data_IF_420050962227
#
_entry.id   IF_420050962227
#
_cell.length_a   1.000
_cell.length_b   1.000
_cell.length_c   1.000
_cell.angle_alpha   90.00
_cell.angle_beta   90.00
_cell.angle_gamma   90.00
#
_symmetry.space_group_name_H-M   'P 1'
#
loop_
_entity.id
_entity.type
_entity.pdbx_description
1 polymer ?
#
# COMPACT_ATOMS: atom_id res chain seq x y z
N UNK A 1 -21.93 33.54 -15.78
CA UNK A 1 -23.20 33.94 -15.28
C UNK A 1 -22.10 33.56 -13.68
N UNK A 2 -23.13 33.49 -12.03
CA UNK A 2 -22.83 32.38 -10.93
C UNK A 2 -22.33 31.36 -11.02
N UNK A 3 -21.89 30.61 -9.92
CA UNK A 3 -22.05 31.31 -8.47
C UNK A 3 -20.47 30.57 -8.01
N UNK A 4 -19.70 31.37 -7.25
CA UNK A 4 -18.86 31.12 -6.01
C UNK A 4 -18.71 29.94 -5.40
N UNK A 5 -17.91 29.37 -5.00
CA UNK A 5 -18.08 29.04 -3.73
C UNK A 5 -16.55 29.61 -2.91
N UNK A 6 -16.25 29.69 -1.66
CA UNK A 6 -15.29 29.76 -1.03
C UNK A 6 -14.75 29.92 0.26
N UNK A 7 -13.65 29.11 0.21
CA UNK A 7 -12.86 28.99 2.00
C UNK A 7 -11.46 29.49 1.79
N UNK A 8 -10.62 30.39 2.40
CA UNK A 8 -10.78 30.73 3.60
C UNK A 8 -10.29 30.17 4.59
N UNK A 9 -9.30 30.30 5.73
CA UNK A 9 -8.76 31.62 5.79
C UNK A 9 -7.98 31.35 7.22
N UNK A 10 -6.39 31.97 7.44
CA UNK A 10 -6.01 32.39 8.58
C UNK A 10 -5.39 31.06 9.21
N UNK A 11 -4.76 30.93 10.73
CA UNK A 11 -3.93 32.49 11.24
C UNK A 11 -3.34 31.50 11.99
N UNK A 12 -2.08 32.18 12.42
CA UNK A 12 -1.22 33.24 13.03
C UNK A 12 -0.98 33.00 14.65
N UNK A 13 0.09 33.77 14.90
CA UNK A 13 0.79 34.17 16.29
C UNK A 13 1.12 32.52 17.01
N UNK A 14 2.47 32.20 17.05
CA UNK A 14 3.68 33.23 17.94
C UNK A 14 3.18 34.25 19.07
N UNK A 15 3.52 33.80 20.33
CA UNK A 15 3.69 34.87 21.29
C UNK A 15 4.58 33.56 22.78
N UNK A 16 5.29 33.67 22.81
CA UNK A 16 6.27 34.21 24.14
C UNK A 16 5.89 33.91 25.24
N UNK A 17 7.28 33.43 26.08
CA UNK A 17 7.27 32.68 27.58
C UNK A 17 6.83 33.33 28.48
N UNK A 18 6.46 33.22 29.81
CA UNK A 18 6.46 33.29 31.25
C UNK A 18 6.79 32.24 32.28
N UNK A 19 7.73 31.97 33.09
CA UNK A 19 7.65 31.17 34.04
C UNK A 19 7.68 31.96 35.12
N UNK A 20 6.65 31.77 35.95
CA UNK A 20 6.87 32.19 37.54
C UNK A 20 5.61 31.42 38.48
N UNK A 21 6.51 30.71 39.33
CA UNK A 21 5.91 30.37 39.91
C UNK A 21 4.75 30.43 41.01
N UNK A 22 3.77 29.47 42.05
CA UNK A 22 3.06 30.09 43.13
C UNK A 22 1.78 29.72 42.69
N UNK A 23 0.93 28.88 43.80
CA UNK A 23 -0.60 29.10 43.86
C UNK A 23 -0.96 27.90 44.37
N UNK A 24 -0.57 26.68 44.99
CA UNK A 24 -1.17 25.51 45.99
C UNK A 24 -2.41 26.17 46.84
N UNK A 25 -3.91 25.48 46.68
CA UNK A 25 -4.50 25.95 47.70
C UNK A 25 -5.41 24.54 46.90
N UNK A 26 -5.27 23.43 47.62
CA UNK A 26 -6.40 21.98 47.82
C UNK A 26 -7.79 22.35 48.33
N UNK A 27 -8.75 22.59 47.22
CA UNK A 27 -9.99 22.33 47.87
C UNK A 27 -10.48 20.09 47.55
N UNK A 28 -10.84 19.98 48.62
CA UNK A 28 -10.79 18.61 48.32
C UNK A 28 -12.55 17.88 49.23
N UNK A 29 -12.95 16.93 47.89
CA UNK A 29 -14.50 16.81 47.99
C UNK A 29 -15.42 16.82 46.82
N UNK A 30 -16.27 16.22 46.26
CA UNK A 30 -17.11 15.29 46.71
C UNK A 30 -17.38 14.25 46.03
N UNK A 31 -16.83 13.82 44.74
CA UNK A 31 -17.04 12.21 44.13
C UNK A 31 -16.10 11.45 44.20
N UNK A 32 -15.02 11.34 45.17
CA UNK A 32 -14.49 10.39 44.85
C UNK A 32 -14.81 8.47 44.24
N UNK A 33 -14.57 8.10 43.25
CA UNK A 33 -14.21 7.04 42.47
C UNK A 33 -14.36 5.90 43.60
N UNK A 34 -14.85 5.03 43.44
CA UNK A 34 -14.07 4.05 44.32
C UNK A 34 -13.27 3.17 44.21
N UNK A 35 -12.16 3.00 45.25
CA UNK A 35 -10.91 2.41 45.12
C UNK A 35 -10.97 1.31 44.55
N UNK A 36 -9.94 1.72 43.58
CA UNK A 36 -9.65 0.61 42.65
C UNK A 36 -8.36 -0.38 43.33
N UNK A 37 -8.80 -1.80 43.36
CA UNK A 37 -8.16 -3.00 43.99
C UNK A 37 -7.08 -3.09 43.50
N UNK A 38 -6.01 -2.67 42.86
CA UNK A 38 -4.56 -2.47 42.51
C UNK A 38 -3.97 -2.98 43.50
N UNK A 39 -3.74 -4.58 43.10
CA UNK A 39 -2.38 -5.62 43.91
C UNK A 39 -1.05 -4.88 43.56
N UNK A 40 0.00 -4.39 44.11
CA UNK A 40 1.38 -4.25 43.27
C UNK A 40 2.65 -4.42 44.04
N UNK A 41 3.56 -4.65 43.52
CA UNK A 41 4.97 -4.96 43.88
C UNK A 41 5.97 -3.53 43.41
N UNK A 42 6.79 -3.65 44.63
CA UNK A 42 7.66 -2.39 44.48
C UNK A 42 9.03 -3.09 45.56
N UNK A 43 10.19 -2.36 44.78
CA UNK A 43 11.13 -2.97 46.01
C UNK A 43 12.51 -1.86 46.17
N UNK A 44 12.23 0.06 45.62
CA UNK A 44 13.41 0.99 45.75
C UNK A 44 13.86 1.00 47.00
N UNK A 45 15.03 0.23 46.92
CA UNK A 45 14.84 -1.06 48.39
C UNK A 45 13.89 -1.97 48.72
N UNK A 46 12.29 -1.41 49.00
CA UNK A 46 11.55 -2.04 49.33
C UNK A 46 10.00 -1.17 48.98
N UNK A 47 8.74 -2.20 48.77
CA UNK A 47 7.70 -2.00 47.70
C UNK A 47 6.62 -1.70 49.10
N UNK A 48 5.53 -1.49 48.63
CA UNK A 48 4.43 -1.14 49.80
C UNK A 48 2.63 -1.50 49.16
N UNK A 49 2.43 -0.89 47.87
CA UNK A 49 0.83 -1.19 47.39
C UNK A 49 0.86 -0.29 46.41
N UNK A 50 1.35 0.94 46.34
CA UNK A 50 2.48 1.91 45.32
C UNK A 50 2.28 0.76 43.67
N UNK A 51 1.13 1.66 42.64
CA UNK A 51 1.12 1.02 41.19
C UNK A 51 2.38 1.68 40.88
N UNK A 52 3.50 1.17 41.15
CA UNK A 52 4.60 2.41 41.57
C UNK A 52 5.96 1.71 42.19
N UNK A 53 6.90 1.58 41.18
CA UNK A 53 7.85 0.17 42.05
C UNK A 53 9.17 0.27 41.34
N UNK A 54 10.28 -0.51 41.26
CA UNK A 54 11.62 -0.66 42.51
C UNK A 54 12.13 -1.50 42.88
N UNK A 55 14.13 -1.62 42.52
CA UNK A 55 15.00 -2.57 43.16
C UNK A 55 15.74 -1.25 43.60
N UNK A 56 16.86 -1.34 44.81
CA UNK A 56 17.56 -0.15 45.24
C UNK A 56 18.28 1.32 44.19
N UNK A 57 17.90 1.15 42.62
CA UNK A 57 17.72 1.67 41.80
C UNK A 57 17.20 0.63 41.22
N UNK A 58 15.99 -0.27 41.07
CA UNK A 58 14.84 -0.54 40.09
C UNK A 58 14.38 -2.15 40.15
N UNK A 59 13.39 -2.30 39.69
CA UNK A 59 12.04 -3.68 39.20
C UNK A 59 10.69 -3.67 39.72
N UNK A 60 9.76 -2.94 39.14
CA UNK A 60 7.94 -3.01 39.11
C UNK A 60 6.92 -3.70 38.65
N UNK A 61 5.76 -3.68 39.45
CA UNK A 61 4.92 -4.78 39.21
C UNK A 61 3.37 -4.26 39.64
N UNK A 62 2.27 -3.93 38.50
CA UNK A 62 0.93 -3.90 39.00
C UNK A 62 0.04 -4.77 38.52
N UNK A 63 -1.37 -5.05 39.04
CA UNK A 63 -2.42 -5.74 38.96
C UNK A 63 -3.61 -5.27 39.45
N UNK A 64 -4.22 -5.19 38.59
CA UNK A 64 -6.12 -4.63 39.12
C UNK A 64 -6.28 -3.86 37.90
N UNK A 65 -7.77 -3.11 38.01
CA UNK A 65 -8.73 -1.61 37.64
C UNK A 65 -7.36 -0.97 37.75
N UNK A 66 -7.07 0.21 36.94
CA UNK A 66 -6.13 1.08 37.32
C UNK A 66 -4.94 0.45 38.08
N UNK A 67 -4.59 -0.27 37.61
CA UNK A 67 -2.84 -0.42 37.34
C UNK A 67 -1.94 0.10 36.82
N UNK A 68 -1.27 0.61 37.54
CA UNK A 68 0.11 1.23 36.84
C UNK A 68 1.30 0.61 37.52
N UNK A 69 2.57 1.02 36.73
CA UNK A 69 4.10 0.24 36.92
C UNK A 69 4.84 1.03 36.58
N UNK A 70 5.69 1.81 37.29
CA UNK A 70 6.39 3.03 36.74
C UNK A 70 7.99 3.08 37.40
N UNK A 71 8.82 4.22 36.69
CA UNK A 71 9.71 5.16 37.10
C UNK A 71 10.79 4.55 37.29
N UNK A 72 11.80 3.90 36.61
CA UNK A 72 12.51 3.26 36.40
C UNK A 72 13.60 2.72 35.50
N UNK A 73 14.72 4.13 35.24
CA UNK A 73 15.84 4.54 34.84
C UNK A 73 17.21 3.35 34.51
N UNK A 74 18.41 3.87 34.75
CA UNK A 74 19.44 3.58 35.58
C UNK A 74 18.56 3.75 37.11
N UNK A 75 17.91 2.98 37.53
CA UNK A 75 16.76 2.78 38.09
C UNK A 75 15.80 1.22 37.57
N UNK A 76 16.05 0.58 36.50
CA UNK A 76 14.97 -0.97 36.44
C UNK A 76 14.42 -1.46 35.77
N UNK A 77 13.58 -2.36 35.90
CA UNK A 77 12.64 -3.67 35.01
C UNK A 77 11.05 -3.78 35.42
N UNK A 78 9.89 -3.08 34.59
CA UNK A 78 8.61 -3.04 35.01
C UNK A 78 7.18 -3.80 34.13
N UNK A 79 6.44 -3.67 35.45
CA UNK A 79 4.96 -4.51 34.27
C UNK A 79 3.67 -4.03 34.98
N UNK A 80 2.27 -3.88 34.17
CA UNK A 80 0.94 -3.16 34.76
C UNK A 80 0.24 -4.05 34.12
N UNK A 81 -1.14 -4.60 34.91
CA UNK A 81 -1.72 -5.52 34.06
C UNK A 81 -3.19 -5.21 34.71
N UNK A 82 -4.11 -4.58 33.47
CA UNK A 82 -5.47 -4.53 34.29
C UNK A 82 -6.35 -3.27 33.22
N UNK A 83 -7.71 -2.92 33.07
CA UNK A 83 -8.31 -1.92 32.12
C UNK A 83 -7.97 -0.86 32.61
N UNK A 84 -7.41 0.32 31.88
CA UNK A 84 -6.28 1.29 31.95
C UNK A 84 -5.02 1.21 32.95
N UNK A 85 -4.30 0.76 32.06
CA UNK A 85 -3.01 1.17 32.25
C UNK A 85 -1.76 0.22 33.04
N UNK A 86 -0.75 0.78 33.92
CA UNK A 86 0.38 2.00 32.92
C UNK A 86 2.31 1.74 33.17
N UNK A 87 2.59 1.75 32.46
CA UNK A 87 3.51 3.11 31.86
C UNK A 87 4.60 3.40 32.61
N UNK A 88 5.96 3.12 32.18
CA UNK A 88 6.82 2.73 32.24
C UNK A 88 8.23 3.19 31.77
N UNK A 89 9.58 3.54 32.48
CA UNK A 89 11.21 3.77 31.84
C UNK A 89 12.45 3.02 32.80
N UNK A 90 13.44 2.52 32.60
CA UNK A 90 14.26 1.98 31.90
C UNK A 90 15.42 2.08 31.86
N UNK A 91 16.80 1.26 31.16
CA UNK A 91 18.54 1.49 31.06
C UNK A 91 19.00 3.18 30.87
N UNK A 92 18.67 4.11 30.41
CA UNK A 92 18.69 5.22 31.26
C UNK A 92 17.78 6.40 30.01
N UNK A 93 16.28 5.96 29.69
CA UNK A 93 15.69 5.38 29.73
C UNK A 93 15.57 3.83 29.25
N UNK A 94 14.84 3.15 29.07
CA UNK A 94 13.83 1.43 28.33
C UNK A 94 12.79 1.13 29.20
N UNK A 95 12.49 0.27 29.67
CA UNK A 95 11.32 -0.40 30.14
C UNK A 95 10.03 -0.40 29.06
N UNK A 96 9.57 -1.62 29.33
CA UNK A 96 8.13 -2.60 29.61
C UNK A 96 7.27 -1.68 29.61
N UNK A 97 6.33 -2.65 30.80
CA UNK A 97 4.68 -3.04 29.89
C UNK A 97 3.48 -2.62 30.62
N UNK A 98 2.40 -2.62 29.85
CA UNK A 98 1.33 -3.16 30.10
C UNK A 98 0.14 -3.50 29.44
N UNK A 99 -0.60 -4.26 29.97
CA UNK A 99 -1.74 -4.97 29.89
C UNK A 99 -3.58 -4.78 29.65
N UNK A 100 -4.24 -4.68 29.08
CA UNK A 100 -5.54 -4.22 29.37
C UNK A 100 -5.97 -3.35 28.14
N UNK A 101 -7.20 -2.87 28.60
CA UNK A 101 -7.93 -1.82 27.68
C UNK A 101 -7.18 -0.19 27.85
N UNK A 102 -7.40 0.70 27.39
CA UNK A 102 -6.51 2.27 27.43
C UNK A 102 -5.67 2.07 28.35
N UNK A 103 -4.66 1.22 27.90
CA UNK A 103 -3.01 0.75 28.85
C UNK A 103 -2.03 1.61 27.77
N UNK A 104 -1.02 1.99 29.00
CA UNK A 104 0.18 2.62 28.27
C UNK A 104 1.47 2.01 28.38
N UNK A 105 2.18 2.18 27.88
CA UNK A 105 3.76 1.32 28.08
C UNK A 105 4.97 2.67 26.95
N UNK A 106 5.88 2.91 27.69
CA UNK A 106 6.55 3.62 27.46
C UNK A 106 8.03 4.36 27.66
N UNK A 107 8.54 3.82 26.70
CA UNK A 107 10.39 3.39 27.27
C UNK A 107 11.11 4.57 26.89
N UNK A 108 11.83 5.52 27.48
CA UNK A 108 12.83 6.17 27.33
C UNK A 108 14.59 5.95 26.74
N UNK A 109 14.50 4.73 26.82
CA UNK A 109 15.78 3.73 26.39
C UNK A 109 17.07 3.82 26.12
N UNK A 110 17.56 4.51 27.01
CA UNK A 110 18.36 6.13 26.09
C UNK A 110 17.30 6.46 24.79
N UNK A 111 16.31 6.15 24.45
CA UNK A 111 15.45 5.05 23.47
C UNK A 111 13.70 4.79 23.99
N UNK A 112 13.45 3.56 23.95
CA UNK A 112 14.11 2.28 23.57
C UNK A 112 12.68 0.92 24.36
N UNK A 113 11.37 0.99 23.91
CA UNK A 113 10.31 0.05 24.77
C UNK A 113 10.07 -1.58 23.94
N UNK A 114 9.96 -2.45 24.45
CA UNK A 114 8.60 -2.63 24.33
C UNK A 114 8.03 -3.23 25.75
N UNK A 115 6.55 -3.13 26.19
CA UNK A 115 5.07 -3.45 24.93
C UNK A 115 3.81 -3.27 25.27
N UNK A 116 3.29 -3.47 24.85
CA UNK A 116 1.00 -3.91 25.18
C UNK A 116 1.59 -5.79 24.57
N UNK A 117 0.18 -6.23 24.66
CA UNK A 117 0.34 -7.27 24.55
C UNK A 117 -1.41 -8.11 24.41
N UNK A 118 -2.33 -7.28 25.05
CA UNK A 118 -3.57 -7.61 24.95
C UNK A 118 -4.65 -6.08 25.19
N UNK A 119 -5.39 -5.78 24.50
CA UNK A 119 -6.17 -4.75 25.05
C UNK A 119 -6.68 -3.51 23.95
N UNK A 120 -7.32 -3.14 24.17
CA UNK A 120 -8.00 -2.28 22.60
C UNK A 120 -7.62 -0.71 23.23
N UNK A 121 -7.05 0.11 22.89
CA UNK A 121 -7.07 1.45 22.54
C UNK A 121 -5.57 2.14 23.39
N UNK A 122 -4.48 1.24 23.36
CA UNK A 122 -3.61 1.25 23.87
C UNK A 122 -2.67 2.05 22.96
N UNK A 123 -1.42 2.60 23.87
CA UNK A 123 -0.44 3.30 23.37
C UNK A 123 1.06 3.06 24.24
N UNK A 124 2.09 2.51 23.25
CA UNK A 124 3.02 1.60 23.31
C UNK A 124 4.55 2.36 22.61
N UNK A 125 4.58 3.74 23.46
CA UNK A 125 5.56 4.35 22.88
C UNK A 125 7.44 4.50 23.18
N UNK A 126 8.18 4.54 22.33
CA UNK A 126 9.28 4.94 22.56
C UNK A 126 10.08 5.78 21.81
N UNK A 127 10.84 6.56 22.70
CA UNK A 127 11.38 7.65 22.20
C UNK A 127 12.76 8.30 23.20
N UNK A 128 13.68 8.61 22.84
CA UNK A 128 15.12 8.45 23.63
C UNK A 128 15.55 9.56 23.74
N UNK A 129 16.78 9.57 24.06
CA UNK A 129 17.91 10.23 24.92
C UNK A 129 19.53 9.85 24.80
N UNK A 130 20.00 9.81 23.65
CA UNK A 130 21.36 9.07 23.90
C UNK A 130 21.57 7.69 23.22
N UNK A 131 22.18 7.76 21.95
CA UNK A 131 21.73 5.84 20.96
C UNK A 131 20.73 6.06 21.74
N UNK A 132 19.48 6.27 22.30
CA UNK A 132 18.44 6.85 21.52
C UNK A 132 18.33 5.63 20.30
N UNK A 133 16.96 5.00 20.82
CA UNK A 133 15.95 4.49 19.47
C UNK A 133 16.21 3.31 18.52
N UNK A 134 14.95 2.67 18.90
CA UNK A 134 14.32 2.24 19.64
C UNK A 134 13.24 1.33 19.41
N UNK A 135 12.44 0.36 20.30
CA UNK A 135 11.75 -0.76 20.34
C UNK A 135 10.35 0.15 20.41
N UNK A 136 9.32 -0.75 20.06
CA UNK A 136 7.76 -0.27 20.45
C UNK A 136 6.63 -1.71 20.04
N UNK A 137 6.17 -2.51 20.41
CA UNK A 137 5.06 -3.46 20.04
C UNK A 137 3.80 -3.37 20.83
N UNK A 138 2.78 -3.33 19.77
CA UNK A 138 1.46 -4.02 20.33
C UNK A 138 1.31 -5.67 20.17
N UNK A 139 0.65 -6.77 20.66
CA UNK A 139 0.56 -8.10 19.82
C UNK A 139 -1.09 -7.95 19.24
N UNK A 140 -2.23 -7.87 20.49
CA UNK A 140 -3.63 -8.18 20.33
C UNK A 140 -4.60 -6.30 20.83
N UNK A 141 -5.87 -6.72 20.40
CA UNK A 141 -6.61 -5.62 20.25
C UNK A 141 -6.54 -4.46 19.35
N UNK A 142 -7.60 -3.70 19.46
CA UNK A 142 -8.28 -2.59 18.87
C UNK A 142 -7.24 -1.06 19.38
N UNK A 143 -7.42 -0.31 18.05
CA UNK A 143 -7.41 1.11 18.67
C UNK A 143 -5.95 1.54 18.60
N UNK A 144 -4.68 0.51 18.49
CA UNK A 144 -3.59 0.92 19.67
C UNK A 144 -2.73 1.35 18.95
N UNK A 145 -2.02 2.43 19.26
CA UNK A 145 -0.64 2.95 18.83
C UNK A 145 0.36 2.67 19.40
N UNK A 146 1.40 2.14 18.68
CA UNK A 146 2.67 1.45 18.74
C UNK A 146 3.70 2.55 17.57
N UNK A 147 4.29 3.53 18.62
CA UNK A 147 5.06 4.55 17.93
C UNK A 147 6.93 4.78 18.59
N UNK A 148 7.87 4.77 17.63
CA UNK A 148 9.20 4.83 17.40
C UNK A 148 9.70 5.75 17.20
N UNK A 149 9.94 6.73 17.67
CA UNK A 149 10.45 8.15 17.72
C UNK A 149 12.14 8.26 16.83
N UNK A 150 13.01 9.52 16.67
CA UNK A 150 13.38 9.72 15.68
C UNK A 150 14.82 9.61 16.04
N UNK A 151 16.24 9.56 15.42
CA UNK A 151 17.30 9.70 16.43
C UNK A 151 17.92 8.44 16.35
N UNK A 152 17.37 7.10 15.69
CA UNK A 152 18.19 5.77 16.34
C UNK A 152 19.16 5.61 15.38
N UNK A 153 19.57 4.33 16.25
CA UNK A 153 20.66 3.63 15.37
C UNK A 153 19.59 2.05 15.02
N UNK A 154 18.82 2.08 15.70
CA UNK A 154 18.19 0.56 15.58
C UNK A 154 16.24 0.98 16.13
N UNK A 155 15.45 1.54 15.19
CA UNK A 155 14.13 1.83 15.34
C UNK A 155 13.06 0.59 14.83
N UNK A 156 12.41 -0.23 15.94
CA UNK A 156 11.95 -0.94 15.43
C UNK A 156 10.46 -0.81 15.76
N UNK A 157 8.85 -0.98 15.53
CA UNK A 157 7.94 -1.31 15.81
C UNK A 157 6.55 -2.55 14.91
N UNK A 158 5.78 -3.12 16.42
CA UNK A 158 5.44 -3.80 15.91
C UNK A 158 3.64 -4.11 16.46
N UNK A 159 2.84 -4.69 15.51
CA UNK A 159 2.01 -5.25 16.07
C UNK A 159 1.92 -7.07 15.44
N UNK A 160 0.76 -7.58 16.00
CA UNK A 160 0.64 -8.96 15.65
C UNK A 160 -0.79 -9.38 15.50
N UNK A 161 -1.84 -8.37 15.65
CA UNK A 161 -3.25 -9.04 15.69
C UNK A 161 -4.03 -7.78 15.71
N UNK A 162 -5.52 -8.05 15.72
CA UNK A 162 -6.37 -7.12 16.07
C UNK A 162 -6.82 -5.79 14.80
N UNK A 163 -7.24 -4.81 15.07
CA UNK A 163 -7.84 -3.93 14.09
C UNK A 163 -7.85 -2.39 14.41
N UNK A 164 -7.17 -1.67 13.29
CA UNK A 164 -6.92 -0.39 13.62
C UNK A 164 -6.12 0.38 13.86
N UNK A 165 -4.67 -0.57 14.31
CA UNK A 165 -4.09 -0.02 15.11
C UNK A 165 -2.96 0.73 14.46
N UNK A 166 -1.89 1.76 15.07
CA UNK A 166 -1.31 2.66 14.14
C UNK A 166 0.49 2.21 14.79
N UNK A 167 1.59 1.59 13.37
CA UNK A 167 2.28 1.02 14.05
C UNK A 167 3.75 2.18 13.29
N UNK A 168 3.97 2.92 13.89
CA UNK A 168 4.61 3.82 13.22
C UNK A 168 6.53 3.94 13.98
N UNK A 169 7.62 4.03 12.70
CA UNK A 169 8.78 4.21 13.05
C UNK A 169 9.24 5.43 12.69
N UNK A 170 10.07 6.55 12.82
CA UNK A 170 10.72 7.51 12.45
C UNK A 170 12.74 6.99 12.10
N UNK A 171 12.75 8.35 11.90
CA UNK A 171 14.66 8.56 11.55
C UNK A 171 15.50 7.45 11.71
N UNK A 172 16.34 7.25 11.21
CA UNK A 172 17.27 6.03 12.22
C UNK A 172 18.66 5.55 10.65
N UNK A 173 19.52 4.72 11.90
CA UNK A 173 20.14 4.16 10.54
C UNK A 173 20.00 2.66 10.05
N UNK A 174 18.81 2.08 10.76
CA UNK A 174 17.65 1.10 10.53
C UNK A 174 15.93 1.38 10.76
N UNK A 175 15.43 1.47 10.35
CA UNK A 175 14.04 1.71 10.63
C UNK A 175 13.08 0.90 10.31
N UNK A 176 11.93 0.03 11.13
CA UNK A 176 10.98 -1.03 10.53
C UNK A 176 10.12 -1.34 11.25
N UNK A 177 8.99 -0.68 10.62
CA UNK A 177 7.26 -1.32 11.43
C UNK A 177 7.04 -2.49 10.55
N UNK A 178 6.39 -3.13 11.49
CA UNK A 178 5.21 -4.65 10.63
C UNK A 178 4.46 -4.55 11.43
N UNK A 179 3.72 -5.01 10.94
CA UNK A 179 2.01 -6.17 11.23
C UNK A 179 2.48 -7.64 11.00
N UNK A 180 1.73 -8.34 11.75
CA UNK A 180 1.87 -9.61 11.39
C UNK A 180 0.65 -10.74 11.24
N UNK A 181 -0.54 -10.08 12.09
CA UNK A 181 -1.77 -10.31 11.72
C UNK A 181 -2.99 -9.04 11.97
N UNK A 182 -4.12 -9.22 11.84
CA UNK A 182 -4.97 -8.33 12.03
C UNK A 182 -5.71 -7.94 10.62
N UNK A 183 -6.64 -6.41 10.77
CA UNK A 183 -7.28 -5.53 9.68
C UNK A 183 -7.13 -4.12 9.89
N UNK A 184 -7.31 -3.40 8.98
CA UNK A 184 -7.01 -1.99 8.91
C UNK A 184 -6.14 -0.97 9.64
N UNK A 185 -4.59 -1.94 9.72
CA UNK A 185 -3.94 -1.11 10.67
C UNK A 185 -2.74 -0.54 9.95
N UNK A 186 -2.50 0.79 10.18
CA UNK A 186 -1.28 1.40 9.73
C UNK A 186 -0.30 1.43 10.11
N UNK A 187 0.56 0.95 9.33
CA UNK A 187 2.33 0.36 9.56
C UNK A 187 3.07 1.70 8.74
N UNK A 188 3.68 2.34 9.19
CA UNK A 188 4.48 3.31 9.19
C UNK A 188 5.89 3.19 9.21
N UNK A 189 6.67 4.12 8.27
CA UNK A 189 7.98 4.17 8.16
C UNK A 189 9.12 5.13 7.65
N UNK A 190 9.21 6.39 8.70
CA UNK A 190 9.45 7.62 7.82
C UNK A 190 11.12 7.81 8.00
N UNK A 191 11.85 8.36 7.05
CA UNK A 191 12.56 8.47 7.08
C UNK A 191 13.88 7.57 7.83
N UNK A 192 15.53 8.20 7.52
CA UNK A 192 16.16 7.10 7.84
C UNK A 192 17.08 6.13 6.54
N UNK A 193 18.22 5.92 7.19
CA UNK A 193 19.36 4.98 5.98
C UNK A 193 18.95 3.74 5.75
N UNK A 194 18.24 2.88 6.51
CA UNK A 194 17.76 1.42 5.85
C UNK A 194 15.98 1.33 6.56
N UNK A 195 15.38 1.08 5.84
CA UNK A 195 13.73 1.48 5.89
C UNK A 195 12.81 0.31 5.26
N UNK A 196 12.25 -0.14 6.82
CA UNK A 196 11.04 -1.07 6.09
C UNK A 196 9.48 -1.01 6.75
N UNK A 197 8.87 -0.51 6.04
CA UNK A 197 7.12 -1.14 6.36
C UNK A 197 6.58 -2.53 6.03
N UNK A 198 5.79 -3.19 6.75
CA UNK A 198 5.73 -4.70 6.54
C UNK A 198 4.20 -4.91 7.36
N UNK A 199 3.11 -5.86 6.45
CA UNK A 199 2.08 -6.30 6.59
C UNK A 199 2.84 -7.74 6.46
N UNK A 200 2.79 -8.71 7.29
CA UNK A 200 2.82 -10.23 6.66
C UNK A 200 1.57 -10.69 6.40
N UNK A 201 0.69 -10.49 7.33
CA UNK A 201 -0.83 -11.62 6.90
C UNK A 201 -2.15 -10.43 7.53
N UNK A 202 -2.74 -10.26 6.74
CA UNK A 202 -4.28 -9.64 7.07
C UNK A 202 -5.01 -8.33 5.62
N UNK A 203 -6.17 -8.24 5.87
CA UNK A 203 -6.62 -6.90 5.32
C UNK A 203 -6.76 -5.71 5.75
N UNK A 204 -6.90 -4.80 4.87
CA UNK A 204 -7.04 -3.48 5.00
C UNK A 204 -5.91 -2.53 5.57
N UNK A 205 -4.79 -2.76 5.74
CA UNK A 205 -3.62 -2.18 6.10
C UNK A 205 -2.84 -1.71 5.15
N UNK A 206 -2.58 -0.64 6.03
CA UNK A 206 -1.85 0.66 5.15
C UNK A 206 -0.23 0.77 5.49
N UNK A 207 0.44 -0.24 5.01
CA UNK A 207 2.04 0.31 4.83
C UNK A 207 2.49 1.43 4.25
N UNK A 208 2.79 2.48 4.79
CA UNK A 208 3.46 3.47 4.29
C UNK A 208 4.79 3.81 4.67
N UNK A 209 5.90 4.43 4.33
CA UNK A 209 7.17 4.75 3.83
C UNK A 209 7.06 5.87 3.55
N UNK A 210 7.90 6.95 3.92
CA UNK A 210 8.23 8.36 3.96
C UNK A 210 9.60 9.03 3.88
N UNK A 211 10.04 8.68 3.18
CA UNK A 211 11.88 9.67 2.91
C UNK A 211 12.76 8.36 2.95
N UNK A 212 14.17 9.13 2.69
CA UNK A 212 15.44 8.34 3.62
C UNK A 212 15.96 7.38 2.52
N UNK A 213 16.69 6.35 2.42
CA UNK A 213 18.08 6.23 1.54
C UNK A 213 17.82 4.86 0.57
N UNK A 214 16.91 3.92 1.77
CA UNK A 214 16.94 2.35 1.27
C UNK A 214 15.50 2.01 1.58
N UNK A 215 14.59 1.62 1.08
CA UNK A 215 12.94 2.08 1.13
C UNK A 215 12.30 0.75 0.62
N UNK A 216 11.95 0.19 1.51
CA UNK A 216 10.73 -1.25 1.59
C UNK A 216 9.25 -0.71 1.78
N UNK A 217 8.69 -0.65 1.23
CA UNK A 217 6.97 -0.98 1.91
C UNK A 217 7.02 -2.59 1.10
N UNK A 218 5.86 -3.40 2.11
CA UNK A 218 5.70 -4.62 1.90
C UNK A 218 4.13 -5.05 2.54
N UNK A 219 3.39 -5.77 1.61
CA UNK A 219 2.35 -6.51 1.96
C UNK A 219 2.82 -8.27 1.27
N UNK A 220 2.82 -9.40 2.00
CA UNK A 220 2.80 -10.53 2.43
C UNK A 220 1.80 -11.28 1.64
N UNK A 221 0.82 -11.25 2.86
CA UNK A 221 -0.42 -11.86 2.25
C UNK A 221 -1.44 -10.97 2.71
N UNK A 222 -2.81 -11.26 2.25
CA UNK A 222 -4.00 -10.75 2.30
C UNK A 222 -4.62 -9.85 1.54
N UNK A 223 -5.51 -8.77 1.85
CA UNK A 223 -6.30 -8.35 0.30
C UNK A 223 -6.64 -6.90 1.06
N UNK A 224 -7.12 -6.27 -0.12
CA UNK A 224 -7.31 -4.73 0.43
C UNK A 224 -6.07 -3.86 1.08
N UNK A 225 -4.85 -4.35 0.78
CA UNK A 225 -3.70 -3.32 1.96
C UNK A 225 -2.86 -2.23 0.75
N UNK A 226 -3.13 -1.19 0.52
CA UNK A 226 -2.21 -0.10 0.40
C UNK A 226 -0.84 -0.20 0.74
N UNK A 227 0.09 -0.01 -0.25
CA UNK A 227 1.81 0.05 -0.01
C UNK A 227 1.96 1.08 -0.79
N UNK A 228 2.35 1.89 0.47
CA UNK A 228 3.09 3.30 -0.25
C UNK A 228 4.20 3.87 -0.14
N UNK A 229 5.21 4.22 -0.50
CA UNK A 229 6.07 5.14 -0.58
C UNK A 229 6.13 6.42 -0.93
N UNK A 230 6.75 7.21 -0.55
CA UNK A 230 6.63 8.69 -0.56
C UNK A 230 8.52 9.59 -0.38
N UNK A 231 8.92 9.84 -1.90
CA UNK A 231 9.74 10.17 -1.79
C UNK A 231 11.13 9.20 -1.43
N UNK A 232 12.37 9.79 -1.10
CA UNK A 232 13.52 9.04 -0.81
C UNK A 232 14.44 8.11 -1.95
N UNK A 233 15.05 7.34 -1.64
CA UNK A 233 16.48 6.83 -2.33
C UNK A 233 15.95 5.34 -2.12
N UNK A 234 16.17 4.78 -3.41
CA UNK A 234 15.86 3.07 -3.45
C UNK A 234 14.89 2.31 -2.83
N UNK A 235 13.41 3.12 -4.14
CA UNK A 235 12.32 2.44 -3.15
C UNK A 235 11.87 1.14 -4.08
N UNK A 236 11.16 0.26 -2.71
CA UNK A 236 10.65 -1.02 -3.15
C UNK A 236 9.17 -1.22 -2.65
N UNK A 237 8.12 -0.63 -3.23
CA UNK A 237 6.52 -1.84 -2.98
C UNK A 237 6.71 -2.72 -3.86
N UNK A 238 5.87 -3.62 -2.50
CA UNK A 238 5.72 -4.63 -2.94
C UNK A 238 4.74 -5.61 -2.39
N UNK A 239 4.22 -6.52 -3.68
CA UNK A 239 3.06 -6.97 -2.76
C UNK A 239 3.46 -9.09 -3.53
N UNK A 240 3.07 -9.63 -2.14
CA UNK A 240 3.71 -10.91 -2.45
C UNK A 240 1.80 -12.01 -3.27
N UNK A 241 0.98 -12.06 -2.02
CA UNK A 241 -0.22 -12.68 -2.60
C UNK A 241 -1.45 -12.06 -1.95
N UNK A 242 -2.45 -11.74 -2.69
CA UNK A 242 -3.87 -11.49 -2.27
C UNK A 242 -4.11 -10.63 -3.21
N UNK A 243 -5.48 -10.26 -3.28
CA UNK A 243 -6.27 -9.30 -3.98
C UNK A 243 -6.79 -7.90 -3.74
N UNK A 244 -6.75 -7.06 -4.44
CA UNK A 244 -7.60 -6.01 -4.32
C UNK A 244 -6.16 -4.29 -3.64
N UNK A 245 -5.24 -5.17 -3.16
CA UNK A 245 -3.98 -4.18 -2.81
C UNK A 245 -3.88 -2.65 -3.29
N UNK A 246 -3.56 -1.84 -3.20
CA UNK A 246 -2.67 -0.52 -3.66
C UNK A 246 -1.58 -0.53 -3.52
N UNK A 247 -0.28 -0.61 -4.54
CA UNK A 247 0.85 -0.06 -4.37
C UNK A 247 1.36 1.01 -4.97
N UNK A 248 1.60 2.00 -4.20
CA UNK A 248 1.93 3.34 -4.48
C UNK A 248 3.37 3.93 -4.38
N UNK A 249 3.97 4.10 -5.81
CA UNK A 249 5.39 5.17 -5.39
C UNK A 249 5.21 6.54 -5.88
N UNK A 250 5.52 7.61 -5.10
CA UNK A 250 4.88 8.86 -5.18
C UNK A 250 6.78 9.58 -4.77
N UNK A 251 7.29 9.83 -6.13
CA UNK A 251 8.64 10.64 -6.48
C UNK A 251 9.34 9.08 -5.95
N UNK A 252 10.64 10.27 -5.06
CA UNK A 252 12.09 9.58 -5.16
C UNK A 252 13.12 9.12 -6.18
N UNK A 253 14.19 8.27 -6.01
CA UNK A 253 14.83 7.72 -6.89
C UNK A 253 15.09 6.36 -7.00
N UNK A 254 14.89 5.53 -8.03
CA UNK A 254 15.65 4.41 -8.38
C UNK A 254 13.97 3.25 -7.80
N UNK A 255 13.27 3.29 -8.21
CA UNK A 255 11.90 3.23 -7.94
C UNK A 255 11.45 1.77 -8.08
N UNK A 256 10.75 0.78 -7.95
CA UNK A 256 10.04 -0.23 -7.81
C UNK A 256 8.71 -0.66 -7.61
N UNK A 257 7.45 -0.92 -7.66
CA UNK A 257 6.39 -1.19 -7.53
C UNK A 257 6.33 -2.66 -7.76
N UNK A 258 5.94 -3.58 -7.14
CA UNK A 258 5.98 -5.47 -7.46
C UNK A 258 4.37 -5.62 -6.90
N UNK A 259 3.54 -6.55 -7.94
CA UNK A 259 3.09 -7.28 -7.50
C UNK A 259 3.69 -8.44 -7.59
N UNK A 260 3.02 -10.09 -7.27
CA UNK A 260 3.31 -11.30 -7.55
C UNK A 260 2.40 -12.27 -8.32
N UNK A 261 1.06 -12.31 -6.95
CA UNK A 261 -0.25 -13.26 -8.02
C UNK A 261 -1.30 -12.50 -6.57
N UNK A 262 -2.04 -12.27 -7.53
CA UNK A 262 -3.87 -11.81 -7.20
C UNK A 262 -4.12 -11.26 -7.76
N UNK A 263 -5.81 -10.96 -7.71
CA UNK A 263 -6.59 -10.39 -8.50
C UNK A 263 -6.56 -8.92 -8.25
N UNK A 264 -7.32 -7.94 -9.19
CA UNK A 264 -7.56 -6.27 -8.84
C UNK A 264 -6.50 -6.06 -8.05
N UNK A 265 -5.14 -5.77 -8.19
CA UNK A 265 -4.18 -5.30 -7.79
C UNK A 265 -3.77 -4.15 -8.35
N UNK A 266 -3.85 -2.97 -7.74
CA UNK A 266 -2.96 -1.91 -8.43
C UNK A 266 -1.38 -1.51 -8.12
N UNK A 267 -0.85 -0.74 -9.02
CA UNK A 267 0.68 -0.93 -9.18
C UNK A 267 1.24 -0.05 -10.03
N UNK A 268 1.18 1.40 -9.46
CA UNK A 268 1.09 2.44 -9.75
C UNK A 268 3.24 3.24 -8.91
N UNK A 269 3.38 3.99 -10.27
CA UNK A 269 4.88 4.76 -9.59
C UNK A 269 4.72 6.20 -10.48
N UNK A 270 3.74 6.79 -9.16
CA UNK A 270 2.84 8.68 -9.58
C UNK A 270 4.33 9.33 -10.01
N UNK A 271 6.06 9.26 -9.49
CA UNK A 271 7.13 9.97 -10.01
C UNK A 271 8.05 9.57 -9.30
N UNK A 272 9.25 9.67 -9.81
CA UNK A 272 10.83 9.80 -9.12
C UNK A 272 11.40 9.32 -10.85
N UNK A 273 12.90 9.14 -10.54
CA UNK A 273 13.90 8.68 -11.72
C UNK A 273 14.05 7.69 -12.22
N UNK A 274 14.02 6.88 -11.85
CA UNK A 274 13.72 5.19 -12.71
C UNK A 274 12.51 4.12 -12.03
N UNK A 275 11.75 4.83 -12.50
CA UNK A 275 9.87 4.09 -12.22
C UNK A 275 9.51 2.78 -12.90
N UNK A 276 9.41 1.94 -11.97
CA UNK A 276 9.24 0.54 -12.91
C UNK A 276 7.69 -0.13 -11.58
N UNK A 277 6.58 -0.69 -12.74
CA UNK A 277 5.44 -1.09 -11.88
C UNK A 277 6.17 -2.55 -12.17
N UNK A 278 5.32 -3.64 -11.82
CA UNK A 278 5.42 -5.47 -12.21
C UNK A 278 4.63 -6.16 -11.69
N UNK A 279 4.25 -7.44 -12.56
CA UNK A 279 3.13 -8.28 -11.56
C UNK A 279 3.77 -9.63 -12.50
N UNK A 280 3.26 -10.72 -12.22
CA UNK A 280 3.84 -12.06 -12.32
C UNK A 280 2.21 -13.06 -12.26
N UNK A 281 1.37 -12.42 -12.76
CA UNK A 281 0.55 -13.34 -12.41
C UNK A 281 -0.89 -13.20 -11.77
N UNK A 282 -1.81 -13.79 -12.05
CA UNK A 282 -3.18 -13.41 -11.29
C UNK A 282 -4.29 -12.17 -12.23
N UNK A 283 -5.74 -11.89 -11.89
CA UNK A 283 -6.44 -11.26 -12.90
C UNK A 283 -6.91 -10.07 -12.43
N UNK A 284 -7.13 -8.93 -13.67
CA UNK A 284 -7.74 -7.62 -13.29
C UNK A 284 -7.11 -6.64 -12.66
N UNK A 285 -5.64 -6.98 -12.66
CA UNK A 285 -4.39 -5.70 -11.75
C UNK A 285 -4.34 -5.25 -12.86
N UNK A 286 -4.02 -3.19 -12.17
CA UNK A 286 -3.74 -2.81 -12.71
C UNK A 286 -2.35 -2.07 -12.77
N UNK A 287 -1.11 -1.95 -13.55
CA UNK A 287 -0.24 -1.36 -13.48
C UNK A 287 -0.07 -0.43 -13.53
N UNK A 288 1.02 0.14 -13.70
CA UNK A 288 0.90 2.06 -13.87
C UNK A 288 2.59 2.84 -13.55
N UNK A 289 3.08 3.46 -14.50
CA UNK A 289 4.53 4.07 -14.19
C UNK A 289 4.95 5.28 -14.90
N UNK A 290 4.65 6.30 -14.37
CA UNK A 290 4.69 7.95 -15.01
C UNK A 290 3.83 8.53 -13.99
N UNK A 291 3.85 9.60 -14.32
CA UNK A 291 3.30 11.44 -13.31
C UNK A 291 4.39 12.60 -13.34
N UNK A 292 3.74 13.44 -12.45
CA UNK A 292 4.58 14.38 -12.33
C UNK A 292 6.26 14.45 -11.62
N UNK A 293 7.27 14.96 -12.53
CA UNK A 293 8.85 14.96 -12.36
C UNK A 293 8.99 12.98 -12.42
N UNK A 294 8.24 12.10 -13.60
CA UNK A 294 8.97 11.03 -13.62
C UNK A 294 9.65 10.93 -15.02
N UNK A 295 10.64 10.54 -14.78
CA UNK A 295 12.38 10.67 -15.50
C UNK A 295 12.89 9.44 -16.44
N UNK A 296 12.23 8.03 -15.77
CA UNK A 296 12.26 7.10 -17.08
C UNK A 296 11.52 5.75 -16.31
N UNK A 297 10.06 5.78 -17.25
CA UNK A 297 9.51 4.77 -17.04
C UNK A 297 9.60 3.39 -17.49
N UNK A 298 9.14 2.12 -17.20
CA UNK A 298 9.06 0.72 -17.49
C UNK A 298 8.18 -0.09 -16.95
N UNK A 299 7.23 -0.16 -17.31
CA UNK A 299 6.31 -1.58 -16.45
C UNK A 299 5.81 -3.05 -17.57
N UNK A 300 5.97 -3.73 -16.57
CA UNK A 300 5.53 -5.50 -17.50
C UNK A 300 4.79 -6.37 -16.24
N UNK A 301 3.53 -6.77 -16.70
CA UNK A 301 2.78 -8.33 -16.47
C UNK A 301 3.41 -9.11 -17.33
N UNK A 302 3.62 -10.24 -16.54
CA UNK A 302 4.08 -12.06 -16.81
C UNK A 302 2.27 -12.97 -16.72
N UNK A 303 1.32 -13.68 -17.44
CA UNK A 303 0.49 -14.16 -16.82
C UNK A 303 -0.67 -13.87 -16.61
N UNK A 304 -1.37 -13.91 -16.08
CA UNK A 304 -2.64 -13.80 -15.69
C UNK A 304 -3.72 -13.14 -16.38
N UNK A 305 -4.60 -13.28 -16.89
CA UNK A 305 -5.97 -12.03 -17.45
C UNK A 305 -6.11 -10.84 -17.10
N UNK A 306 -7.06 -9.99 -17.81
CA UNK A 306 -7.84 -8.71 -18.02
C UNK A 306 -6.79 -7.76 -17.24
N UNK A 307 -5.53 -8.37 -16.86
CA UNK A 307 -4.49 -6.80 -16.42
C UNK A 307 -4.72 -5.84 -17.11
N UNK A 308 -3.98 -4.49 -16.46
CA UNK A 308 -4.59 -3.02 -17.37
C UNK A 308 -2.50 -2.59 -17.13
N UNK A 309 -2.21 -2.19 -18.58
CA UNK A 309 -0.36 -1.91 -18.04
C UNK A 309 -0.07 -0.68 -18.83
N UNK A 310 -0.60 0.51 -18.19
CA UNK A 310 0.18 1.91 -18.24
C UNK A 310 1.22 1.83 -18.14
N UNK A 311 1.67 3.38 -18.73
CA UNK A 311 3.32 3.95 -19.33
C UNK A 311 2.92 5.36 -19.46
N UNK A 312 2.03 6.33 -18.97
CA UNK A 312 1.39 7.37 -19.78
C UNK A 312 1.57 8.64 -18.98
N UNK A 313 1.86 8.81 -17.98
CA UNK A 313 1.95 9.69 -17.23
C UNK A 313 2.57 10.84 -17.59
N UNK A 314 2.69 11.91 -17.17
CA UNK A 314 3.53 13.23 -17.93
C UNK A 314 4.85 13.20 -17.55
N UNK A 315 5.91 11.99 -17.58
CA UNK A 315 7.39 11.79 -17.73
C UNK A 315 7.85 11.96 -19.01
N UNK A 316 9.58 11.42 -19.08
CA UNK A 316 10.04 11.12 -20.26
C UNK A 316 11.13 9.86 -20.17
N UNK A 317 11.02 9.18 -20.55
CA UNK A 317 10.95 8.35 -21.67
C UNK A 317 10.20 7.15 -21.71
N UNK A 318 9.15 6.70 -20.98
CA UNK A 318 8.16 5.96 -20.86
C UNK A 318 8.43 4.14 -21.64
N UNK A 319 7.36 3.33 -21.28
CA UNK A 319 7.05 1.66 -20.50
C UNK A 319 5.98 1.29 -21.39
N UNK A 320 5.77 0.19 -21.17
CA UNK A 320 5.08 -1.08 -21.18
C UNK A 320 4.82 -2.19 -21.87
N UNK A 321 5.19 -3.32 -21.21
CA UNK A 321 4.51 -4.82 -21.72
C UNK A 321 3.61 -5.55 -21.30
N UNK A 322 2.73 -7.08 -21.50
CA UNK A 322 2.55 -7.95 -21.36
C UNK A 322 3.48 -9.39 -21.68
N UNK A 323 3.48 -10.62 -21.24
CA UNK A 323 3.84 -11.78 -22.37
C UNK A 323 2.94 -13.07 -22.20
N UNK A 324 2.20 -13.21 -21.20
CA UNK A 324 1.36 -14.26 -21.45
C UNK A 324 -0.02 -13.74 -21.19
N UNK A 325 -1.04 -14.51 -21.04
CA UNK A 325 -2.34 -14.01 -20.62
C UNK A 325 -3.50 -14.29 -21.51
N UNK A 326 -4.63 -13.81 -20.48
CA UNK A 326 -6.39 -13.63 -21.53
C UNK A 326 -6.87 -12.58 -21.15
N UNK A 327 -6.86 -11.40 -22.38
CA UNK A 327 -7.31 -10.21 -22.18
C UNK A 327 -6.85 -9.41 -21.65
N UNK A 328 -6.06 -9.08 -21.80
CA UNK A 328 -4.93 -8.05 -21.11
C UNK A 328 -4.70 -6.85 -21.80
N UNK A 329 -4.72 -5.85 -21.49
CA UNK A 329 -4.92 -4.06 -22.29
C UNK A 329 -3.77 -3.57 -21.56
N UNK A 330 -3.21 -3.10 -22.87
CA UNK A 330 -1.68 -2.47 -22.80
C UNK A 330 -1.50 -0.95 -23.12
N UNK A 331 -0.90 0.22 -22.66
CA UNK A 331 -0.68 2.13 -22.96
C UNK A 331 0.59 2.20 -22.78
N UNK A 332 0.61 3.49 -23.84
CA UNK A 332 2.24 4.37 -23.43
C UNK A 332 2.09 5.62 -24.24
N UNK A 333 2.99 6.42 -23.54
CA UNK A 333 3.24 7.91 -24.04
C UNK A 333 1.92 8.59 -23.56
N UNK A 334 2.25 10.21 -23.07
CA UNK A 334 2.97 10.99 -24.58
C UNK A 334 4.23 11.02 -24.62
N UNK A 335 5.19 11.21 -23.39
CA UNK A 335 6.71 11.26 -23.65
C UNK A 335 7.61 10.66 -24.28
N UNK A 336 8.78 10.83 -24.66
CA UNK A 336 9.06 10.96 -26.22
C UNK A 336 9.77 9.92 -26.63
N UNK A 337 9.51 8.52 -26.12
CA UNK A 337 10.46 7.11 -26.87
C UNK A 337 9.50 6.51 -26.32
N UNK A 338 8.36 6.39 -25.80
CA UNK A 338 7.47 5.66 -25.31
C UNK A 338 7.52 3.80 -25.78
N UNK A 339 7.22 2.98 -24.98
CA UNK A 339 7.01 1.89 -26.29
C UNK A 339 5.83 0.66 -25.41
N UNK A 340 5.00 0.44 -25.48
CA UNK A 340 3.57 -0.16 -25.24
C UNK A 340 4.13 -1.56 -25.81
N UNK A 341 3.48 -2.71 -25.28
CA UNK A 341 3.58 -4.17 -25.54
C UNK A 341 2.87 -5.65 -25.32
N UNK A 342 2.57 -6.41 -25.58
CA UNK A 342 2.25 -7.74 -25.20
C UNK A 342 3.31 -8.45 -26.27
N UNK A 343 3.78 -9.94 -25.84
CA UNK A 343 3.50 -10.84 -26.98
C UNK A 343 3.58 -12.07 -25.87
N UNK A 344 2.79 -13.35 -26.51
CA UNK A 344 2.28 -13.87 -27.65
C UNK A 344 0.51 -13.31 -27.59
N UNK A 345 0.12 -12.51 -28.29
CA UNK A 345 -1.45 -11.99 -28.31
C UNK A 345 -2.26 -12.56 -26.91
N UNK A 346 -3.75 -11.81 -27.20
CA UNK A 346 -4.50 -11.65 -25.94
C UNK A 346 -5.59 -11.66 -25.86
N UNK A 347 -6.22 -11.84 -27.39
CA UNK A 347 -7.39 -10.66 -27.87
C UNK A 347 -6.54 -9.37 -28.27
N UNK A 348 -5.60 -8.91 -27.72
CA UNK A 348 -4.72 -8.21 -27.87
C UNK A 348 -5.73 -6.58 -27.43
N UNK A 349 -5.33 -5.91 -26.54
CA UNK A 349 -4.81 -4.26 -27.04
C UNK A 349 -3.83 -3.55 -26.35
N UNK A 350 -3.34 -2.87 -27.77
CA UNK A 350 -1.96 -2.46 -27.53
C UNK A 350 -2.24 -1.03 -28.01
N UNK A 351 -1.91 0.36 -27.48
CA UNK A 351 -1.40 1.13 -27.92
C UNK A 351 -0.48 2.18 -27.02
N UNK A 352 -0.14 3.13 -28.39
CA UNK A 352 1.02 4.18 -27.45
C UNK A 352 0.96 5.26 -28.88
N UNK A 353 0.85 6.39 -28.92
CA UNK A 353 1.51 7.43 -29.36
C UNK A 353 3.18 7.70 -29.07
N UNK A 354 4.27 8.72 -30.39
CA UNK A 354 5.08 9.49 -29.70
C UNK A 354 6.18 8.87 -29.18
N UNK A 355 7.21 8.93 -29.93
CA UNK A 355 7.27 8.74 -31.33
C UNK A 355 7.81 7.02 -31.61
N UNK A 356 6.87 6.45 -31.68
CA UNK A 356 7.14 4.79 -32.28
C UNK A 356 7.14 3.43 -31.29
N UNK A 357 6.78 2.35 -31.37
CA UNK A 357 5.00 2.00 -31.46
C UNK A 357 4.92 0.59 -30.89
N UNK A 358 4.08 0.82 -30.13
CA UNK A 358 3.52 -0.30 -29.35
C UNK A 358 3.68 -1.56 -29.78
N UNK A 359 3.99 -2.71 -29.48
CA UNK A 359 4.35 -4.16 -29.44
C UNK A 359 2.71 -5.14 -29.86
N UNK A 360 2.13 -5.03 -30.42
CA UNK A 360 1.66 -5.92 -31.75
C UNK A 360 2.08 -5.76 -32.97
N UNK A 361 1.35 -6.93 -33.99
CA UNK A 361 1.81 -6.85 -35.13
C UNK A 361 2.34 -6.18 -36.08
N UNK A 362 2.02 -4.44 -35.62
CA UNK A 362 2.56 -3.53 -36.41
C UNK A 362 3.29 -2.48 -35.72
N UNK A 363 4.12 -2.16 -35.92
CA UNK A 363 4.98 -0.35 -35.16
C UNK A 363 4.84 0.77 -35.95
N UNK A 364 6.34 1.22 -35.54
CA UNK A 364 6.76 2.39 -36.45
C UNK A 364 6.12 3.87 -36.00
N UNK A 365 6.87 4.80 -36.45
CA UNK A 365 5.79 5.98 -36.09
C UNK A 365 6.41 7.20 -35.17
N UNK A 366 7.60 7.47 -34.85
CA UNK A 366 9.27 6.97 -35.33
C UNK A 366 8.85 7.64 -37.26
N UNK A 367 8.93 8.42 -37.86
CA UNK A 367 9.05 9.22 -39.03
C UNK A 367 7.85 8.30 -39.94
N UNK A 368 6.60 8.59 -39.70
CA UNK A 368 5.64 8.29 -41.04
C UNK A 368 5.82 8.80 -41.87
N UNK A 369 6.15 8.83 -43.00
CA UNK A 369 7.28 8.53 -43.96
C UNK A 369 7.18 7.68 -45.43
N UNK A 370 5.47 8.21 -46.22
CA UNK A 370 5.48 7.53 -47.63
C UNK A 370 6.11 6.12 -48.01
N UNK A 371 4.47 6.01 -48.30
CA UNK A 371 4.43 4.71 -49.41
C UNK A 371 5.66 4.29 -50.01
N UNK A 372 5.01 2.58 -50.20
CA UNK A 372 5.49 2.14 -51.04
C UNK A 372 4.13 2.29 -52.32
N UNK A 373 4.37 2.99 -53.30
CA UNK A 373 3.88 3.58 -54.44
C UNK A 373 4.27 2.43 -55.41
N UNK A 374 3.81 1.04 -55.34
CA UNK A 374 4.17 -0.15 -56.50
C UNK A 374 3.83 -0.59 -57.46
N UNK A 375 2.55 -0.21 -57.50
CA UNK A 375 1.63 -0.62 -58.73
C UNK A 375 0.74 0.09 -59.14
N UNK A 376 0.70 1.12 -60.31
CA UNK A 376 -0.26 1.78 -60.98
C UNK A 376 -0.26 1.03 -62.39
N UNK A 377 -0.85 0.40 -62.65
CA UNK A 377 -1.28 0.38 -64.26
C UNK A 377 -0.22 -0.21 -65.85
N UNK A 378 -1.21 -0.80 -66.28
CA UNK A 378 -0.56 -1.32 -67.67
C UNK A 378 -2.04 -1.68 -68.04
N UNK A 379 -2.64 -1.17 -68.47
CA UNK A 379 -3.56 -1.05 -69.63
C UNK A 379 -4.78 -2.35 -69.93
N UNK A 380 -5.80 -1.58 -70.25
CA UNK A 380 -6.57 -3.22 -70.86
C UNK A 380 -6.93 -2.78 -72.25
N UNK A 381 -7.37 -4.28 -73.19
CA UNK A 381 -7.65 -4.31 -73.66
C UNK A 381 -8.39 -5.17 -74.06
N UNK A 382 -9.86 -4.56 -74.61
CA UNK A 382 -11.03 -5.09 -74.91
C UNK A 382 -10.92 -5.47 -76.83
N UNK A 383 -11.15 -6.33 -76.94
CA UNK A 383 -11.29 -6.87 -78.72
C UNK A 383 -12.21 -7.97 -78.85
N UNK A 384 -13.01 -7.95 -79.28
CA UNK A 384 -14.21 -8.97 -79.86
C UNK A 384 -14.15 -9.97 -80.78
N UNK A 385 -14.01 -10.73 -81.18
CA UNK A 385 -14.61 -11.65 -82.56
C UNK A 385 -15.48 -12.80 -81.80
N UNK A 386 -16.89 -12.81 -81.95
CA UNK A 386 -17.77 -13.94 -82.31
C UNK A 386 -18.54 -14.19 -83.88
N UNK A 387 -18.44 -15.03 -84.37
CA UNK A 387 -19.27 -16.17 -84.46
C UNK A 387 -18.89 -17.73 -84.53
N UNK A 388 -19.47 -18.77 -84.66
CA UNK A 388 -20.88 -19.06 -85.33
C UNK A 388 -21.56 -19.56 -84.77
N UNK A 389 -22.72 -19.97 -85.05
CA UNK A 389 -23.75 -20.38 -84.72
C UNK A 389 -23.84 -22.36 -85.32
N UNK A 390 -24.72 -23.00 -84.60
CA UNK A 390 -25.75 -23.30 -85.01
C UNK A 390 -26.92 -23.89 -83.78
N UNK A 391 -27.75 -24.53 -84.04
CA UNK A 391 -29.21 -24.04 -83.29
C UNK A 391 -30.06 -25.28 -83.47
N UNK A 392 -30.64 -25.65 -82.23
CA UNK A 392 -31.95 -27.00 -82.17
C UNK A 392 -32.67 -26.42 -81.61
N UNK A 393 -33.86 -26.33 -81.97
CA UNK A 393 -35.15 -25.78 -81.13
C UNK A 393 -36.07 -27.13 -80.89
N UNK A 394 -37.16 -27.17 -80.04
CA UNK A 394 -37.94 -26.36 -79.88
C UNK A 394 -38.79 -26.63 -78.25
N UNK A 395 -39.77 -25.76 -78.09
CA UNK A 395 -40.85 -25.69 -77.26
C UNK A 395 -40.58 -26.61 -75.72
N UNK A 396 -40.87 -25.18 -74.04
CA UNK A 396 -42.48 -25.03 -74.24
C UNK A 396 -43.12 -25.77 -73.50
N UNK A 397 -42.96 -25.72 -72.15
CA UNK A 397 -44.03 -25.88 -71.03
C UNK A 397 -44.18 -25.08 -69.93
N UNK A 398 -45.58 -24.28 -69.47
CA UNK A 398 -45.59 -23.36 -68.64
C UNK A 398 -45.88 -23.46 -67.38
N UNK A 399 -45.50 -22.82 -66.47
CA UNK A 399 -46.25 -22.40 -65.12
C UNK A 399 -45.75 -22.94 -63.84
N UNK A 400 -45.63 -22.17 -62.90
CA UNK A 400 -46.32 -21.15 -61.94
C UNK A 400 -46.14 -21.87 -60.51
N UNK A 401 -45.51 -21.18 -59.62
CA UNK A 401 -46.18 -20.49 -58.09
C UNK A 401 -45.63 -21.14 -56.89
N UNK A 402 -45.49 -19.95 -56.16
CA UNK A 402 -45.64 -19.87 -54.57
C UNK A 402 -44.66 -20.31 -53.57
N UNK A 403 -43.67 -19.86 -53.06
CA UNK A 403 -43.97 -19.16 -51.96
C UNK A 403 -44.36 -19.74 -50.61
N UNK A 404 -44.12 -19.26 -49.32
CA UNK A 404 -44.26 -19.31 -48.07
C UNK A 404 -44.19 -21.05 -47.27
N UNK A 405 -44.53 -20.79 -45.95
CA UNK A 405 -44.50 -20.11 -44.80
C UNK A 405 -43.77 -19.99 -43.51
N UNK A 406 -43.39 -19.34 -42.71
CA UNK A 406 -43.17 -19.54 -41.18
C UNK A 406 -42.13 -20.73 -40.45
N UNK A 407 -41.29 -19.96 -40.00
CA UNK A 407 -40.72 -21.28 -38.34
C UNK A 407 -42.15 -20.72 -37.29
N UNK A 408 -41.98 -22.12 -36.42
CA UNK A 408 -42.65 -21.10 -35.23
C UNK A 408 -42.20 -22.50 -33.87
N UNK A 409 -41.50 -21.63 -33.00
CA UNK A 409 -41.58 -22.44 -31.73
C UNK A 409 -41.41 -23.99 -30.95
N UNK A 410 -41.29 -24.06 -29.87
CA UNK A 410 -40.75 -23.35 -28.88
C UNK A 410 -40.00 -24.15 -27.92
N UNK A 411 -39.29 -23.44 -26.69
CA UNK A 411 -38.67 -23.86 -25.49
C UNK A 411 -39.24 -25.19 -24.95
N UNK A 412 -38.47 -26.23 -23.87
CA UNK A 412 -39.20 -26.76 -22.85
C UNK A 412 -37.69 -27.61 -22.59
N UNK A 413 -37.93 -27.64 -20.66
CA UNK A 413 -36.20 -28.02 -19.79
C UNK A 413 -35.24 -27.15 -19.78
N UNK A 414 -34.79 -27.12 -18.65
CA UNK A 414 -35.03 -27.22 -17.81
C UNK A 414 -34.12 -28.49 -16.68
N UNK A 415 -33.44 -28.14 -15.30
CA UNK A 415 -32.98 -29.60 -14.67
C UNK A 415 -31.25 -29.63 -14.94
N UNK A 416 -30.72 -30.28 -14.22
CA UNK A 416 -30.47 -29.77 -12.48
C UNK A 416 -29.16 -30.42 -11.62
N UNK A 417 -28.84 -29.59 -11.02
CA UNK A 417 -28.44 -29.87 -9.78
C UNK A 417 -26.85 -30.57 -9.41
N UNK A 418 -26.11 -30.60 -8.07
CA UNK A 418 -25.08 -31.58 -7.80
C UNK A 418 -23.84 -30.79 -7.91
N UNK A 419 -23.10 -30.44 -6.79
CA UNK A 419 -22.95 -30.95 -5.63
C UNK A 419 -22.82 -29.61 -4.74
#
# INVERSE_FOLDING_TARGET
MATSCTSKQRGMAALVAATVSGGFIAGAGLWSAPPAEATCLSAFGIGNSASCSSTLFGVAFALGQGAEAHAEGFFGASFAIGDSASATTSDAFTLASAVGRNSSAEARGLGGLGLSLFGDDNHVVAGGSGSVLTIATNWFGSGNSVTVQAGGLWNRAGNYGGRDNAVTTQGSRFNHSRSIFGSNNVVSTTGGYGNAAQNAFGNGNDVIQTGGTYNLAKNFFGNDNPVQIDGGYANFARNRFGDRNQLTIVGGNRNLASNIIGTDNQVDVAGGLFNRARNAGGSDNELSAGGVNSRFNFVYNVGGGGNTVDAGGPGSFNAGFNVLGSDNTVKAGPGPFALAGTLFQDGRSVTKSGPGIAINNIRIGGASTVRQRGDSESTARADSVRPARKATVERVGKKQRNEERSARRTKASSNSDGE
#
